data_IF_271762471109
#
_entry.id   IF_271762471109
#
_cell.length_a   1.000
_cell.length_b   1.000
_cell.length_c   1.000
_cell.angle_alpha   90.00
_cell.angle_beta   90.00
_cell.angle_gamma   90.00
#
_symmetry.space_group_name_H-M   'P 1'
#
loop_
_entity.id
_entity.type
_entity.pdbx_description
1 polymer ?
#
# COMPACT_ATOMS: atom_id res chain seq x y z
N UNK A 1 1.91 -11.62 7.43
CA UNK A 1 1.18 -10.23 7.78
C UNK A 1 2.74 -9.19 8.53
N UNK A 2 2.73 -7.97 7.53
CA UNK A 2 3.88 -6.92 7.70
C UNK A 2 2.53 -6.21 8.20
N UNK A 3 3.24 -5.06 9.07
CA UNK A 3 2.79 -3.99 9.75
C UNK A 3 4.07 -2.95 9.57
N UNK A 4 3.65 -2.01 8.82
CA UNK A 4 4.36 -1.03 8.41
C UNK A 4 4.39 0.34 9.48
N UNK A 5 5.32 0.94 9.80
CA UNK A 5 5.07 2.01 10.83
C UNK A 5 5.79 3.11 9.78
N UNK A 6 5.86 4.42 10.27
CA UNK A 6 6.21 5.99 9.93
C UNK A 6 6.33 6.15 8.34
N UNK A 7 4.89 5.55 8.17
CA UNK A 7 4.10 5.77 6.69
C UNK A 7 4.08 7.66 6.29
N UNK A 8 3.36 8.57 7.12
CA UNK A 8 2.96 9.49 7.22
C UNK A 8 4.03 10.47 7.86
N UNK A 9 5.40 10.02 8.36
CA UNK A 9 6.18 11.16 8.54
C UNK A 9 6.77 12.08 8.20
N UNK A 10 7.03 12.56 6.67
CA UNK A 10 7.14 13.72 5.75
C UNK A 10 8.12 14.73 6.57
N UNK A 11 8.83 15.31 5.68
CA UNK A 11 8.90 16.72 6.13
C UNK A 11 7.83 18.11 5.94
N UNK A 12 7.62 18.88 6.89
CA UNK A 12 6.92 19.80 7.25
C UNK A 12 6.99 20.50 5.46
N UNK A 13 5.61 20.92 5.04
CA UNK A 13 5.37 21.96 3.30
C UNK A 13 6.56 23.15 3.71
N UNK A 14 6.74 24.10 4.31
CA UNK A 14 7.64 24.95 4.92
C UNK A 14 9.51 24.54 4.70
N UNK A 15 9.45 23.04 5.29
CA UNK A 15 11.14 22.95 4.76
C UNK A 15 11.16 21.98 3.46
N UNK A 16 9.94 21.84 2.55
CA UNK A 16 10.33 21.06 1.30
C UNK A 16 10.36 22.09 0.71
N UNK A 17 9.64 23.57 0.43
CA UNK A 17 9.76 24.20 -0.44
C UNK A 17 11.27 25.36 -0.98
N UNK A 18 12.42 25.14 0.03
CA UNK A 18 13.10 26.20 0.30
C UNK A 18 14.90 25.14 0.08
N UNK A 19 14.64 24.25 0.65
CA UNK A 19 16.28 23.74 1.42
C UNK A 19 16.52 22.49 0.40
N UNK A 20 15.55 21.38 0.06
CA UNK A 20 15.48 19.96 -0.50
C UNK A 20 14.94 20.07 -1.81
N UNK A 21 15.42 19.34 -2.88
CA UNK A 21 15.00 19.05 -3.73
C UNK A 21 13.70 17.74 -3.61
N UNK A 22 12.64 18.05 -4.94
CA UNK A 22 11.56 17.09 -4.27
C UNK A 22 11.50 15.74 -4.53
N UNK A 23 12.71 15.10 -4.92
CA UNK A 23 13.34 13.74 -5.07
C UNK A 23 13.67 12.91 -2.98
N UNK A 24 14.49 14.08 -2.12
CA UNK A 24 14.82 14.37 -0.99
C UNK A 24 13.51 14.33 0.26
N UNK A 25 12.24 15.06 -0.41
CA UNK A 25 10.88 14.68 0.46
C UNK A 25 10.78 13.63 0.39
N UNK A 26 10.40 12.88 -0.61
CA UNK A 26 10.00 11.09 -0.89
C UNK A 26 10.26 10.43 -0.08
N UNK A 27 11.69 10.62 0.52
CA UNK A 27 12.37 9.69 1.44
C UNK A 27 12.04 9.60 3.11
N UNK A 28 11.13 10.95 3.23
CA UNK A 28 10.91 11.05 4.69
C UNK A 28 9.21 10.33 4.71
N UNK A 29 8.73 9.72 3.35
CA UNK A 29 7.42 8.94 3.70
C UNK A 29 7.90 7.46 3.69
N UNK A 30 6.63 6.53 4.32
CA UNK A 30 6.87 5.10 4.13
C UNK A 30 8.19 4.50 4.58
N UNK A 31 8.67 4.91 5.94
CA UNK A 31 10.04 5.07 6.04
C UNK A 31 10.46 3.08 6.46
N UNK A 32 8.89 2.69 7.45
CA UNK A 32 9.16 1.08 7.50
C UNK A 32 8.84 0.58 6.40
N UNK A 33 8.13 0.82 5.11
CA UNK A 33 8.35 -0.49 3.78
C UNK A 33 9.91 0.06 3.24
N UNK A 34 9.83 1.30 3.17
CA UNK A 34 11.48 1.50 2.97
C UNK A 34 12.54 0.45 3.67
N UNK A 35 12.64 0.56 5.17
CA UNK A 35 13.41 -0.35 5.49
C UNK A 35 13.32 -1.73 5.04
N UNK A 36 11.95 -2.30 5.31
CA UNK A 36 11.69 -3.65 4.98
C UNK A 36 12.28 -4.39 3.59
N UNK A 37 12.17 -3.16 2.37
CA UNK A 37 12.35 -3.20 1.42
C UNK A 37 14.04 -3.36 1.33
N UNK A 38 14.60 -2.99 1.65
CA UNK A 38 16.11 -3.12 2.15
C UNK A 38 16.90 -4.49 2.82
N UNK A 39 16.22 -4.75 3.73
CA UNK A 39 16.24 -5.59 4.97
C UNK A 39 15.14 -6.65 5.64
N UNK A 40 14.89 -6.94 4.53
CA UNK A 40 13.53 -8.15 4.48
C UNK A 40 14.07 -9.10 5.96
N UNK A 41 12.78 -9.57 6.52
CA UNK A 41 12.67 -10.41 7.81
C UNK A 41 13.30 -11.32 8.16
N UNK A 42 13.69 -12.39 6.42
CA UNK A 42 14.40 -13.10 5.72
C UNK A 42 15.28 -12.81 4.70
N UNK A 43 16.51 -13.26 5.00
CA UNK A 43 17.37 -13.44 3.69
C UNK A 43 16.65 -13.91 2.40
N UNK A 44 16.48 -13.17 1.10
CA UNK A 44 16.13 -13.75 0.17
C UNK A 44 14.84 -13.71 0.09
N UNK A 45 14.14 -13.28 0.89
CA UNK A 45 12.65 -13.31 0.80
C UNK A 45 12.19 -12.72 -0.46
N UNK A 46 10.81 -13.26 -0.99
CA UNK A 46 9.98 -13.68 -1.98
C UNK A 46 9.01 -13.74 -2.00
N UNK A 47 7.89 -12.95 -2.33
CA UNK A 47 6.39 -13.20 -2.51
C UNK A 47 6.06 -13.52 -4.39
N UNK A 48 4.93 -14.19 -4.35
CA UNK A 48 4.27 -14.33 -5.36
C UNK A 48 2.99 -13.02 -5.75
N UNK A 49 2.68 -12.62 -4.53
CA UNK A 49 2.26 -11.39 -4.43
C UNK A 49 2.21 -10.23 -3.14
N UNK A 50 1.49 -9.49 -3.02
CA UNK A 50 1.06 -8.77 -1.64
C UNK A 50 -0.46 -8.14 -1.92
N UNK A 51 -0.55 -7.74 -1.16
CA UNK A 51 -2.05 -7.09 -0.72
C UNK A 51 -1.77 -6.36 0.24
N UNK A 52 -2.13 -4.76 0.01
CA UNK A 52 -1.81 -3.56 1.21
C UNK A 52 -3.31 -3.43 1.07
N UNK A 53 -3.16 -2.94 2.53
CA UNK A 53 -4.34 -3.01 3.31
C UNK A 53 -4.16 -1.14 3.59
N UNK A 54 -4.65 -0.32 3.21
CA UNK A 54 -4.35 1.20 3.50
C UNK A 54 -5.73 1.83 3.29
N UNK A 55 -6.56 2.85 4.49
CA UNK A 55 -7.22 3.38 4.56
C UNK A 55 -8.78 2.42 4.65
N UNK A 56 -9.01 1.25 5.67
CA UNK A 56 -9.78 0.32 5.60
C UNK A 56 -11.03 0.76 6.36
N UNK A 57 -10.50 1.05 7.54
CA UNK A 57 -11.15 1.38 8.67
C UNK A 57 -12.63 2.42 8.91
N UNK A 58 -13.11 3.19 7.49
CA UNK A 58 -13.96 3.83 7.21
C UNK A 58 -15.05 3.21 7.14
N UNK A 59 -16.20 3.90 7.98
CA UNK A 59 -17.72 3.28 7.69
C UNK A 59 -18.47 3.15 6.90
N UNK A 60 -19.00 1.90 6.28
CA UNK A 60 -19.49 1.93 5.16
C UNK A 60 -18.72 1.71 3.92
N UNK A 61 -17.54 1.46 4.14
CA UNK A 61 -16.24 1.57 3.34
C UNK A 61 -16.56 0.92 1.60
N UNK A 62 -16.50 1.37 0.76
CA UNK A 62 -16.43 0.91 -0.56
C UNK A 62 -14.78 0.54 -1.02
N UNK A 63 -14.69 -0.78 -1.33
CA UNK A 63 -13.31 -0.76 -2.18
C UNK A 63 -13.50 -1.11 -3.47
N UNK A 64 -12.73 -0.50 -4.22
CA UNK A 64 -12.65 -0.26 -5.91
C UNK A 64 -11.08 -0.84 -6.46
N UNK A 65 -11.60 -1.49 -7.42
CA UNK A 65 -9.90 -2.13 -8.13
C UNK A 65 -8.96 -0.76 -8.15
N UNK A 66 -7.88 -0.76 -7.85
CA UNK A 66 -7.03 0.07 -7.98
C UNK A 66 -6.16 0.02 -9.36
N UNK A 67 -6.15 1.26 -10.09
CA UNK A 67 -5.57 0.97 -10.92
C UNK A 67 -4.14 0.32 -11.37
N UNK A 68 -3.39 0.93 -10.50
CA UNK A 68 -1.83 0.13 -10.87
C UNK A 68 -1.79 -1.07 -10.60
N UNK A 69 -2.75 -1.57 -9.43
CA UNK A 69 -2.71 -3.33 -8.82
C UNK A 69 -3.54 -3.90 -10.21
N UNK A 70 -4.29 -3.30 -11.05
CA UNK A 70 -4.76 -3.70 -11.68
C UNK A 70 -4.66 -4.41 -13.24
N UNK A 71 -3.45 -3.36 -13.70
CA UNK A 71 -2.40 -2.80 -14.17
C UNK A 71 -1.23 -3.71 -14.25
N UNK A 72 -0.64 -4.39 -12.99
CA UNK A 72 0.04 -4.74 -12.86
C UNK A 72 -0.04 -6.42 -12.82
N UNK A 73 -0.88 -6.63 -11.81
CA UNK A 73 -1.45 -8.04 -10.87
C UNK A 73 -2.85 -8.15 -11.03
N UNK A 74 -3.60 -7.94 -11.92
CA UNK A 74 -5.10 -7.48 -12.87
C UNK A 74 -5.38 -9.07 -12.16
N UNK A 75 -4.90 -10.14 -12.26
CA UNK A 75 -5.57 -11.65 -11.87
C UNK A 75 -5.89 -11.76 -10.75
N UNK A 76 -4.41 -11.22 -9.69
CA UNK A 76 -4.81 -11.16 -8.22
C UNK A 76 -6.16 -10.58 -7.71
N UNK A 77 -6.41 -8.97 -8.75
CA UNK A 77 -6.84 -8.26 -7.86
C UNK A 77 -8.35 -8.76 -8.32
N UNK A 78 -8.69 -9.94 -9.32
CA UNK A 78 -10.15 -10.27 -9.52
C UNK A 78 -10.24 -11.71 -8.93
N UNK A 79 -9.00 -12.63 -8.75
CA UNK A 79 -9.43 -13.53 -7.52
C UNK A 79 -10.08 -12.48 -6.26
N UNK A 80 -9.04 -12.13 -5.83
CA UNK A 80 -9.44 -11.34 -4.31
C UNK A 80 -10.98 -10.90 -4.30
N UNK A 81 -11.95 -10.00 -5.45
CA UNK A 81 -12.90 -9.69 -5.90
C UNK A 81 -14.01 -10.78 -5.70
N UNK A 82 -13.76 -11.77 -6.35
CA UNK A 82 -14.61 -12.50 -6.64
C UNK A 82 -14.47 -13.70 -5.35
N UNK A 83 -13.55 -13.24 -4.59
CA UNK A 83 -13.39 -14.06 -2.91
C UNK A 83 -14.30 -13.64 -2.09
N UNK A 84 -14.38 -12.15 -2.28
CA UNK A 84 -15.17 -11.00 -1.56
C UNK A 84 -16.48 -11.42 -2.10
N UNK A 85 -16.69 -11.39 -2.96
CA UNK A 85 -18.08 -11.83 -3.80
C UNK A 85 -18.92 -12.74 -3.45
N UNK A 86 -18.27 -14.15 -3.46
CA UNK A 86 -18.38 -15.48 -3.19
C UNK A 86 -18.88 -15.41 -1.42
N UNK A 87 -18.14 -14.84 -0.66
CA UNK A 87 -18.25 -14.45 0.72
C UNK A 87 -19.42 -13.89 1.21
N UNK A 88 -19.94 -13.68 0.37
CA UNK A 88 -21.64 -12.28 0.41
C UNK A 88 -21.15 -10.78 0.63
N UNK A 89 -19.85 -10.44 0.73
CA UNK A 89 -18.84 -8.84 1.01
C UNK A 89 -19.52 -8.20 -0.24
N UNK A 90 -20.23 -8.71 -1.74
CA UNK A 90 -19.82 -8.14 -2.97
C UNK A 90 -20.37 -6.65 -2.46
N UNK A 91 -21.08 -6.10 -1.84
CA UNK A 91 -21.46 -4.34 -1.26
C UNK A 91 -20.50 -3.75 -1.05
N UNK A 92 -19.59 -4.22 -0.34
CA UNK A 92 -17.93 -3.59 0.17
C UNK A 92 -16.88 -3.50 -1.27
N UNK A 93 -16.67 -4.95 -1.95
CA UNK A 93 -16.10 -5.33 -3.06
C UNK A 93 -16.83 -4.60 -4.63
N UNK A 94 -16.57 -3.52 -5.05
CA UNK A 94 -16.89 -2.77 -6.20
C UNK A 94 -16.40 -2.83 -7.63
#
# INVERSE_FOLDING_TARGET
IILFDVEDYGLPEFLQASEFPLAQNQQTYCLGSQHWGKNPHKPGYSAYFGILLDMVGAKNTAFYREGVSVKYAGGVVDKVWAIGQALGYGQYFR
#
